data_IF_323905617879
#
_entry.id   IF_323905617879
#
_cell.length_a   1.000
_cell.length_b   1.000
_cell.length_c   1.000
_cell.angle_alpha   90.00
_cell.angle_beta   90.00
_cell.angle_gamma   90.00
#
_symmetry.space_group_name_H-M   'P 1'
#
loop_
_entity.id
_entity.type
_entity.pdbx_description
1 polymer ?
#
# COMPACT_ATOMS: atom_id res chain seq x y z
N UNK A 1 -4.93 -25.12 8.09
CA UNK A 1 -4.05 -26.13 7.26
C UNK A 1 -2.37 -25.68 7.09
N UNK A 2 -1.82 -26.11 8.12
CA UNK A 2 0.20 -25.53 8.19
C UNK A 2 0.68 -25.90 6.71
N UNK A 3 1.13 -25.22 5.96
CA UNK A 3 2.20 -24.71 5.06
C UNK A 3 3.31 -25.34 6.01
N UNK A 4 3.92 -26.04 5.33
CA UNK A 4 5.53 -26.82 5.58
C UNK A 4 6.34 -25.81 5.38
N UNK A 5 7.84 -26.21 5.90
CA UNK A 5 9.04 -24.96 5.75
C UNK A 5 9.20 -25.21 4.46
N UNK A 6 9.49 -26.35 3.54
CA UNK A 6 9.86 -26.65 2.24
C UNK A 6 9.23 -25.98 1.31
N UNK A 7 7.60 -25.72 1.06
CA UNK A 7 6.77 -24.97 0.64
C UNK A 7 6.79 -23.48 0.81
N UNK A 8 7.20 -23.02 2.07
CA UNK A 8 7.78 -21.88 1.91
C UNK A 8 9.00 -20.96 1.17
N UNK A 9 9.96 -21.99 1.10
CA UNK A 9 10.70 -22.08 0.63
C UNK A 9 10.98 -21.82 -1.04
N UNK A 10 9.85 -22.43 -1.67
CA UNK A 10 9.61 -22.65 -2.89
C UNK A 10 8.42 -21.56 -3.13
N UNK A 11 7.75 -21.22 -2.59
CA UNK A 11 6.57 -19.38 -2.87
C UNK A 11 8.19 -18.85 -2.57
N UNK A 12 8.92 -18.72 -2.05
CA UNK A 12 10.01 -17.38 -1.84
C UNK A 12 10.75 -17.77 -3.04
N UNK A 13 11.09 -18.66 -3.85
CA UNK A 13 11.83 -18.78 -4.85
C UNK A 13 10.82 -18.22 -6.22
N UNK A 14 9.72 -18.36 -6.21
CA UNK A 14 8.81 -17.61 -7.07
C UNK A 14 8.53 -16.58 -7.00
N UNK A 15 8.33 -15.90 -5.70
CA UNK A 15 8.63 -14.54 -5.34
C UNK A 15 9.73 -13.58 -6.21
N UNK A 16 10.47 -14.35 -5.86
CA UNK A 16 12.37 -13.93 -6.09
C UNK A 16 12.09 -13.80 -7.77
N UNK A 17 11.57 -15.15 -8.64
CA UNK A 17 11.55 -14.97 -10.13
C UNK A 17 10.91 -14.17 -10.52
N UNK A 18 9.57 -13.75 -10.04
CA UNK A 18 8.41 -12.76 -10.30
C UNK A 18 9.05 -11.40 -10.11
N UNK A 19 9.50 -10.82 -8.89
CA UNK A 19 10.41 -9.89 -8.82
C UNK A 19 11.24 -9.22 -9.91
N UNK A 20 12.18 -10.24 -10.09
CA UNK A 20 12.98 -9.76 -11.38
C UNK A 20 12.53 -10.14 -12.62
N UNK A 21 11.51 -11.25 -13.28
CA UNK A 21 10.95 -10.82 -13.94
C UNK A 21 9.98 -9.27 -14.37
N UNK A 22 9.18 -8.97 -13.24
CA UNK A 22 8.02 -8.21 -14.30
C UNK A 22 8.12 -6.65 -13.10
N UNK A 23 9.78 -6.34 -12.28
CA UNK A 23 10.01 -5.58 -11.76
C UNK A 23 9.41 -4.76 -10.43
N UNK A 24 8.35 -6.51 -9.68
CA UNK A 24 7.19 -5.69 -9.24
C UNK A 24 8.45 -5.51 -7.32
N UNK A 25 7.94 -4.90 -6.53
CA UNK A 25 8.01 -4.87 -5.24
C UNK A 25 8.24 -6.41 -4.50
N UNK A 26 8.91 -6.30 -3.83
CA UNK A 26 8.72 -7.48 -2.65
C UNK A 26 7.53 -8.07 -2.30
N UNK A 27 6.77 -7.10 -1.83
CA UNK A 27 5.34 -7.47 -1.13
C UNK A 27 4.13 -7.86 -2.18
N UNK A 28 4.34 -7.03 -3.49
CA UNK A 28 3.28 -7.58 -4.42
C UNK A 28 4.05 -9.20 -5.08
N UNK A 29 5.13 -9.53 -5.42
CA UNK A 29 5.63 -10.30 -5.78
C UNK A 29 5.21 -11.65 -5.08
N UNK A 30 5.37 -11.51 -3.39
CA UNK A 30 4.70 -12.18 -2.46
C UNK A 30 3.37 -12.44 -2.82
N UNK A 31 2.30 -11.46 -3.19
CA UNK A 31 1.30 -10.97 -2.90
C UNK A 31 0.89 -11.88 -4.28
N UNK A 32 1.15 -11.96 -5.51
CA UNK A 32 0.25 -12.33 -6.45
C UNK A 32 1.46 -14.39 -6.22
N UNK A 33 2.07 -14.46 -5.75
CA UNK A 33 2.59 -15.98 -5.36
C UNK A 33 1.41 -16.55 -4.16
N UNK A 34 0.91 -16.02 -3.39
CA UNK A 34 0.10 -16.21 -2.70
C UNK A 34 -1.71 -16.66 -2.86
N UNK A 35 -1.84 -15.69 -4.27
CA UNK A 35 -3.18 -15.54 -4.84
C UNK A 35 -3.02 -16.98 -5.76
N UNK A 36 -1.69 -17.12 -6.52
CA UNK A 36 -2.37 -18.60 -7.09
C UNK A 36 -2.40 -19.72 -5.98
N UNK A 37 -1.71 -19.64 -4.93
CA UNK A 37 -2.22 -20.79 -3.98
C UNK A 37 -3.43 -20.11 -3.32
N UNK A 38 -4.45 -19.82 -3.36
CA UNK A 38 -5.53 -19.70 -2.60
C UNK A 38 -5.56 -19.22 -1.29
N UNK A 39 -4.00 -18.57 -0.59
CA UNK A 39 -3.83 -18.29 0.30
C UNK A 39 -2.87 -16.95 1.15
N UNK A 40 -3.89 -16.19 -0.28
CA UNK A 40 -3.55 -14.66 -0.10
C UNK A 40 -3.86 -13.73 1.08
N UNK A 41 -4.57 -14.62 2.09
CA UNK A 41 -5.77 -14.12 3.28
C UNK A 41 -4.95 -14.42 4.25
N UNK A 42 -3.45 -15.31 4.35
CA UNK A 42 -3.15 -16.37 5.48
C UNK A 42 -1.87 -14.84 5.41
N UNK A 43 -2.01 -13.88 6.52
CA UNK A 43 -0.47 -13.38 7.02
C UNK A 43 0.68 -13.72 7.43
N UNK A 44 0.38 -15.05 8.02
CA UNK A 44 1.25 -15.66 8.25
C UNK A 44 2.43 -16.16 7.22
N UNK A 45 1.99 -16.57 6.27
CA UNK A 45 2.54 -17.32 4.99
C UNK A 45 2.93 -15.92 4.66
N UNK A 46 2.88 -14.56 3.95
CA UNK A 46 3.26 -13.52 3.92
C UNK A 46 4.55 -13.43 4.28
N UNK A 47 4.45 -12.97 6.27
CA UNK A 47 6.00 -12.99 6.72
C UNK A 47 6.52 -14.11 6.68
N UNK A 48 6.23 -15.66 6.36
CA UNK A 48 7.45 -16.48 6.44
C UNK A 48 8.17 -16.47 5.01
N UNK A 49 7.14 -15.79 4.09
CA UNK A 49 8.17 -15.75 2.62
C UNK A 49 8.82 -14.95 2.54
N UNK A 50 8.67 -13.28 3.40
CA UNK A 50 9.47 -12.58 3.14
C UNK A 50 10.48 -12.79 4.24
N UNK A 51 10.24 -13.11 4.96
CA UNK A 51 12.00 -13.53 6.20
C UNK A 51 12.70 -14.44 5.40
N UNK A 52 12.24 -14.99 4.65
CA UNK A 52 12.98 -16.20 3.92
C UNK A 52 13.93 -15.89 2.77
N UNK A 53 12.66 -14.58 2.11
CA UNK A 53 13.68 -13.97 0.83
C UNK A 53 14.44 -12.40 1.36
N UNK A 54 14.26 -11.99 3.00
CA UNK A 54 15.04 -11.37 3.65
C UNK A 54 16.54 -12.10 3.97
N UNK A 55 16.86 -13.55 4.13
CA UNK A 55 17.56 -14.39 4.12
C UNK A 55 18.62 -14.09 3.32
N UNK A 56 17.86 -14.52 2.07
CA UNK A 56 18.37 -14.92 1.14
C UNK A 56 18.88 -13.67 0.32
N UNK A 57 18.29 -12.56 0.35
CA UNK A 57 19.21 -11.00 -0.54
C UNK A 57 19.76 -10.48 0.70
N UNK A 58 20.62 -11.08 1.75
CA UNK A 58 21.20 -10.73 2.65
C UNK A 58 22.89 -11.01 2.01
N UNK A 59 23.19 -10.42 1.27
CA UNK A 59 24.70 -9.97 1.41
C UNK A 59 24.50 -9.53 2.52
N UNK A 60 25.21 -9.53 3.64
CA UNK A 60 25.56 -9.03 4.83
C UNK A 60 26.36 -8.16 4.82
N UNK A 61 25.72 -6.58 4.77
CA UNK A 61 25.96 -5.62 4.84
C UNK A 61 27.20 -5.14 5.25
N UNK A 62 28.10 -5.39 4.81
CA UNK A 62 30.05 -4.22 4.99
C UNK A 62 29.58 -3.16 4.92
N UNK A 63 29.26 -3.08 6.35
CA UNK A 63 28.77 -1.23 7.31
C UNK A 63 30.31 -1.04 6.48
N UNK A 64 30.32 -0.25 5.55
CA UNK A 64 31.69 0.95 5.27
C UNK A 64 30.88 1.92 6.13
N UNK A 65 31.71 2.41 6.88
CA UNK A 65 31.16 3.86 7.48
C UNK A 65 30.87 4.83 6.91
N UNK A 66 30.10 4.95 6.20
CA UNK A 66 29.10 5.93 6.15
C UNK A 66 29.41 7.61 6.94
N UNK A 67 29.83 8.47 6.68
CA UNK A 67 30.13 9.79 7.62
C UNK A 67 28.34 10.32 7.14
N UNK A 68 27.42 10.14 8.21
CA UNK A 68 26.17 10.68 7.96
C UNK A 68 26.22 12.09 7.73
N UNK A 69 26.40 13.16 6.87
CA UNK A 69 25.61 14.95 6.73
C UNK A 69 24.78 14.37 6.75
N UNK A 70 23.95 14.79 8.13
CA UNK A 70 22.65 15.15 8.55
C UNK A 70 22.57 16.21 7.45
N UNK A 71 22.05 16.15 6.58
CA UNK A 71 20.96 17.55 5.57
C UNK A 71 19.64 17.04 6.33
N UNK A 72 19.16 17.62 7.39
CA UNK A 72 18.05 17.51 8.02
C UNK A 72 16.61 17.71 7.18
N UNK A 73 16.12 17.06 6.81
CA UNK A 73 14.89 17.07 6.10
C UNK A 73 13.70 17.26 7.03
N UNK A 74 13.46 18.72 7.12
CA UNK A 74 12.36 19.53 8.05
C UNK A 74 10.82 19.26 7.35
N UNK A 75 10.74 18.08 8.02
CA UNK A 75 9.13 17.61 7.35
C UNK A 75 8.19 18.92 7.78
N UNK A 76 8.01 19.53 6.57
CA UNK A 76 6.84 20.95 7.03
C UNK A 76 5.50 20.47 7.01
N UNK A 77 5.55 19.85 8.43
CA UNK A 77 4.38 19.51 8.87
C UNK A 77 2.67 20.37 8.94
N UNK A 78 3.47 21.77 8.68
CA UNK A 78 2.68 22.99 8.66
C UNK A 78 1.89 22.85 7.28
N UNK A 79 1.99 22.46 6.26
CA UNK A 79 1.79 22.48 5.03
C UNK A 79 0.74 21.71 4.69
N UNK A 80 0.72 20.27 5.29
CA UNK A 80 0.18 19.50 5.17
C UNK A 80 -1.33 19.57 5.75
N UNK A 81 -1.07 20.32 7.10
CA UNK A 81 -2.27 20.36 7.91
C UNK A 81 -3.51 21.33 7.32
N UNK A 82 -2.74 22.60 6.67
CA UNK A 82 -3.47 23.52 5.89
C UNK A 82 -4.19 22.81 4.91
N UNK A 83 -3.58 21.89 3.52
CA UNK A 83 -4.58 21.45 2.82
C UNK A 83 -5.20 20.42 3.07
N UNK A 84 -5.21 19.75 4.49
CA UNK A 84 -6.44 19.06 4.91
C UNK A 84 -7.17 19.55 4.98
N UNK A 85 -7.36 20.43 6.08
CA UNK A 85 -8.74 21.82 6.18
C UNK A 85 -9.35 22.27 4.73
N UNK A 86 -8.65 22.41 3.58
CA UNK A 86 -9.34 23.09 2.82
C UNK A 86 -10.25 21.88 1.99
N UNK A 87 -9.76 20.72 2.40
CA UNK A 87 -10.41 19.64 1.35
C UNK A 87 -11.40 19.20 2.06
N UNK A 88 -11.30 19.66 3.25
CA UNK A 88 -13.23 19.20 4.01
C UNK A 88 -14.36 20.39 3.77
N UNK A 89 -13.84 21.44 3.66
CA UNK A 89 -13.62 22.94 3.55
C UNK A 89 -15.24 22.49 2.23
N UNK A 90 -14.22 22.14 0.99
CA UNK A 90 -14.64 22.54 0.06
C UNK A 90 -16.30 21.14 -0.01
N UNK A 91 -15.64 20.01 0.88
CA UNK A 91 -16.65 18.48 0.51
C UNK A 91 -18.16 19.41 1.06
N UNK A 92 -18.08 20.23 2.03
CA UNK A 92 -19.03 20.86 3.29
C UNK A 92 -19.61 21.27 2.15
N UNK A 93 -18.98 22.50 1.58
CA UNK A 93 -20.04 23.44 0.22
C UNK A 93 -20.40 22.87 -1.13
N UNK A 94 -19.88 21.48 -1.36
CA UNK A 94 -20.35 20.91 -2.83
C UNK A 94 -21.49 20.35 -2.12
N UNK A 95 -21.82 19.56 -0.97
CA UNK A 95 -22.81 18.67 -0.35
C UNK A 95 -24.07 19.93 -0.12
N UNK A 96 -23.61 20.91 0.55
CA UNK A 96 -25.19 22.30 0.44
C UNK A 96 -25.50 22.99 -0.66
N UNK A 97 -24.82 22.76 -1.58
CA UNK A 97 -25.06 22.99 -3.03
C UNK A 97 -25.55 22.02 -3.62
N UNK A 98 -25.62 20.88 -3.93
CA UNK A 98 -26.53 19.66 -4.26
C UNK A 98 -27.66 19.33 -3.49
N UNK A 99 -27.74 19.83 -2.28
CA UNK A 99 -29.06 20.08 -1.72
C UNK A 99 -30.11 20.79 -1.55
N UNK A 100 -29.68 22.33 -1.88
CA UNK A 100 -29.80 23.41 -2.54
C UNK A 100 -30.78 23.00 -3.96
N UNK A 101 -29.68 22.55 -4.65
CA UNK A 101 -29.98 22.18 -5.70
C UNK A 101 -31.49 21.15 -6.04
N UNK A 102 -31.02 19.92 -5.03
CA UNK A 102 -32.48 19.24 -5.23
C UNK A 102 -33.92 19.59 -4.84
N UNK A 103 -33.73 20.50 -3.58
CA UNK A 103 -34.92 21.21 -3.00
C UNK A 103 -35.13 22.59 -4.03
N UNK A 104 -34.82 23.05 -5.28
CA UNK A 104 -35.06 23.60 -6.15
C UNK A 104 -35.98 22.79 -7.09
N UNK A 105 -35.64 21.56 -7.15
CA UNK A 105 -36.12 20.51 -8.22
C UNK A 105 -37.85 19.97 -8.20
N UNK A 106 -38.05 20.13 -7.14
CA UNK A 106 -39.21 19.79 -5.77
C UNK A 106 -40.56 20.47 -6.45
N UNK A 107 -39.99 21.98 -6.48
CA UNK A 107 -40.93 22.94 -6.59
C UNK A 107 -40.98 23.02 -8.36
N UNK A 108 -40.34 22.51 -8.95
CA UNK A 108 -40.59 22.77 -10.50
C UNK A 108 -41.22 21.22 -11.45
N UNK A 109 -41.86 20.62 -11.04
CA UNK A 109 -42.60 19.83 -11.55
C UNK A 109 -43.83 19.88 -11.20
N UNK A 110 -44.53 20.63 -12.51
CA UNK A 110 -46.12 20.64 -12.06
C UNK A 110 -46.40 19.39 -12.75
N UNK A 111 -47.67 18.83 -12.12
CA UNK A 111 -48.50 17.67 -11.47
C UNK A 111 -48.70 17.40 -13.66
N UNK A 112 -48.60 16.49 -14.06
CA UNK A 112 -48.71 15.82 -15.80
C UNK A 112 -50.64 16.41 -15.67
#
# INVERSE_FOLDING_TARGET
>A
MEIKDSVVIELADEAAKLRKNNGLSIPEAIKQVLQKWETYDNIAYFLKIAAELGKRGGKKPKIKKCEVKKRGTKINIHRTLKNIEKRELIKKQTKEAEEMARERRDDLLPDP
#
